data_IF_274149653916
#
_entry.id   IF_274149653916
#
_cell.length_a   1.000
_cell.length_b   1.000
_cell.length_c   1.000
_cell.angle_alpha   90.00
_cell.angle_beta   90.00
_cell.angle_gamma   90.00
#
_symmetry.space_group_name_H-M   'P 1'
#
loop_
_entity.id
_entity.type
_entity.pdbx_description
1 polymer ?
#
# COMPACT_ATOMS: atom_id res chain seq x y z
N UNK A 1 26.85 -50.10 3.48
CA UNK A 1 25.62 -49.66 3.71
C UNK A 1 25.84 -48.51 2.78
N UNK A 2 25.85 -48.06 1.48
CA UNK A 2 26.02 -47.44 0.65
C UNK A 2 24.93 -46.63 -0.29
N UNK A 3 24.75 -45.45 0.70
CA UNK A 3 23.39 -44.52 -0.44
C UNK A 3 23.99 -42.98 -0.28
N UNK A 4 25.05 -42.33 -0.36
CA UNK A 4 25.58 -41.00 -0.24
C UNK A 4 25.86 -40.55 -1.65
N UNK A 5 26.35 -41.11 -2.63
CA UNK A 5 27.48 -40.75 -4.06
C UNK A 5 26.00 -39.85 -4.63
N UNK A 6 24.70 -40.59 -4.47
CA UNK A 6 23.79 -40.31 -6.07
C UNK A 6 22.93 -38.55 -5.54
N UNK A 7 22.77 -38.20 -4.32
CA UNK A 7 22.42 -37.04 -4.08
C UNK A 7 23.32 -35.56 -4.14
N UNK A 8 24.71 -36.01 -4.08
CA UNK A 8 25.88 -34.49 -4.73
C UNK A 8 25.49 -34.06 -6.43
N UNK A 9 25.48 -34.98 -7.10
CA UNK A 9 25.79 -34.92 -8.45
C UNK A 9 24.03 -34.38 -8.82
N UNK A 10 23.21 -34.36 -8.22
CA UNK A 10 21.80 -34.10 -8.97
C UNK A 10 21.58 -32.51 -8.84
N UNK A 11 22.22 -31.96 -7.06
CA UNK A 11 22.16 -30.58 -6.86
C UNK A 11 22.92 -29.80 -7.69
N UNK A 12 24.43 -30.13 -8.43
CA UNK A 12 25.40 -29.18 -9.06
C UNK A 12 24.54 -29.41 -10.95
N UNK A 13 24.17 -29.92 -10.94
CA UNK A 13 22.97 -30.17 -12.54
C UNK A 13 22.08 -28.93 -12.18
N UNK A 14 21.41 -29.14 -11.26
CA UNK A 14 20.57 -27.87 -11.23
C UNK A 14 20.39 -26.73 -11.24
N UNK A 15 21.85 -26.44 -10.44
CA UNK A 15 22.08 -25.09 -10.22
C UNK A 15 23.14 -24.40 -11.50
N UNK A 16 23.57 -25.13 -12.34
CA UNK A 16 23.62 -24.91 -13.75
C UNK A 16 23.01 -24.49 -14.92
N UNK A 17 21.69 -25.49 -14.63
CA UNK A 17 20.56 -25.00 -15.57
C UNK A 17 20.12 -23.49 -15.44
N UNK A 18 20.09 -23.53 -13.83
CA UNK A 18 19.34 -22.05 -13.43
C UNK A 18 20.62 -20.83 -13.69
N UNK A 19 21.42 -20.81 -13.35
CA UNK A 19 22.63 -20.73 -14.14
C UNK A 19 22.72 -20.01 -15.28
N UNK A 20 22.63 -20.80 -16.38
CA UNK A 20 22.18 -20.39 -17.70
C UNK A 20 20.95 -20.18 -18.23
N UNK A 21 19.62 -20.13 -17.28
CA UNK A 21 18.33 -19.25 -17.53
C UNK A 21 18.59 -17.51 -17.47
N UNK A 22 19.35 -17.39 -16.10
CA UNK A 22 19.43 -16.00 -15.77
C UNK A 22 20.68 -15.07 -16.75
N UNK A 23 21.16 -16.03 -17.75
CA UNK A 23 22.12 -14.89 -18.88
C UNK A 23 21.32 -14.76 -20.00
N UNK A 24 20.06 -15.29 -20.23
CA UNK A 24 19.34 -14.69 -20.96
C UNK A 24 18.56 -13.81 -21.23
N UNK A 25 18.65 -13.16 -20.02
CA UNK A 25 17.35 -11.39 -19.37
C UNK A 25 18.82 -10.60 -19.27
N UNK A 26 18.98 -9.58 -19.70
CA UNK A 26 19.05 -8.08 -20.16
C UNK A 26 20.15 -7.94 -20.92
N UNK A 27 20.23 -7.97 -22.04
CA UNK A 27 20.78 -6.80 -22.79
C UNK A 27 19.70 -5.82 -23.43
N UNK A 28 20.23 -4.86 -22.79
CA UNK A 28 18.84 -3.82 -23.03
C UNK A 28 19.02 -3.55 -24.51
N UNK A 29 18.12 -3.48 -25.51
CA UNK A 29 18.07 -3.19 -26.91
C UNK A 29 18.14 -1.62 -27.16
N UNK A 30 18.99 -1.20 -27.76
CA UNK A 30 19.34 -0.40 -27.55
C UNK A 30 18.59 0.78 -28.90
N UNK A 31 17.58 0.06 -29.81
CA UNK A 31 17.01 1.11 -30.54
C UNK A 31 16.03 -0.16 -31.40
N UNK A 32 14.87 0.35 -32.29
CA UNK A 32 14.00 0.05 -32.86
C UNK A 32 15.06 -0.68 -34.29
N UNK A 33 14.63 -2.02 -34.64
CA UNK A 33 15.26 -2.71 -36.03
C UNK A 33 14.59 -1.99 -37.07
N UNK A 34 15.34 -2.47 -38.36
CA UNK A 34 14.70 -2.50 -39.72
C UNK A 34 13.59 -3.43 -40.26
N UNK A 35 11.93 -2.22 -39.89
CA UNK A 35 11.12 -3.46 -40.61
C UNK A 35 10.23 -3.60 -39.48
N UNK A 36 10.69 -2.69 -37.74
CA UNK A 36 9.58 -2.87 -37.17
C UNK A 36 8.84 -1.76 -36.65
N UNK A 37 8.12 -1.85 -35.69
CA UNK A 37 7.42 -0.34 -35.63
C UNK A 37 8.01 0.53 -34.95
N UNK A 38 8.39 2.03 -35.04
CA UNK A 38 9.26 2.60 -34.23
C UNK A 38 8.23 2.98 -33.34
N UNK A 39 8.88 3.52 -31.98
CA UNK A 39 8.65 3.09 -30.89
C UNK A 39 8.56 5.14 -30.88
N UNK A 40 7.76 5.53 -29.67
CA UNK A 40 7.62 7.12 -29.78
C UNK A 40 9.03 7.97 -29.26
N UNK A 41 10.07 7.39 -28.95
CA UNK A 41 11.46 7.50 -28.47
C UNK A 41 12.13 7.49 -29.92
N UNK A 42 12.09 6.37 -31.14
CA UNK A 42 12.81 6.56 -31.78
C UNK A 42 12.01 7.40 -33.36
N UNK A 43 10.79 7.52 -33.50
CA UNK A 43 10.17 8.22 -33.93
C UNK A 43 10.74 10.05 -34.01
N UNK A 44 11.25 10.63 -33.00
CA UNK A 44 11.60 11.56 -32.84
C UNK A 44 12.53 12.80 -33.52
N UNK A 45 13.70 11.66 -34.17
CA UNK A 45 15.08 11.97 -34.83
C UNK A 45 14.84 12.16 -36.45
N UNK A 46 13.96 11.93 -36.91
CA UNK A 46 13.62 12.01 -38.21
C UNK A 46 13.11 13.37 -38.62
N UNK A 47 14.30 14.40 -38.46
CA UNK A 47 13.81 15.77 -39.66
C UNK A 47 15.20 16.38 -40.06
N UNK A 48 16.12 15.70 -40.63
CA UNK A 48 17.20 15.86 -41.12
C UNK A 48 16.61 17.26 -42.13
N UNK A 49 17.17 18.08 -42.59
CA UNK A 49 18.21 18.71 -43.58
C UNK A 49 17.88 18.51 -45.22
N UNK A 50 17.23 19.47 -45.49
CA UNK A 50 17.56 20.31 -46.78
C UNK A 50 18.38 21.27 -46.58
N UNK A 51 19.73 21.41 -47.55
CA UNK A 51 20.44 22.26 -47.72
C UNK A 51 19.81 23.39 -49.10
N UNK A 52 20.09 24.30 -49.01
CA UNK A 52 19.98 25.21 -50.32
C UNK A 52 21.06 25.96 -50.20
N UNK A 53 22.09 26.46 -50.63
CA UNK A 53 23.04 27.13 -51.08
C UNK A 53 22.91 28.46 -50.81
N UNK A 54 24.63 29.15 -50.64
CA UNK A 54 25.47 30.32 -50.53
C UNK A 54 25.07 31.10 -51.86
N UNK A 55 24.68 31.99 -51.74
CA UNK A 55 25.33 33.64 -52.75
C UNK A 55 25.72 34.58 -51.69
N UNK A 56 26.94 35.23 -51.86
CA UNK A 56 27.47 36.24 -51.18
C UNK A 56 26.36 37.68 -52.09
N UNK A 57 26.10 38.23 -51.06
CA UNK A 57 25.67 39.92 -51.15
C UNK A 57 25.80 40.41 -49.95
N UNK A 58 26.68 41.52 -49.84
CA UNK A 58 26.56 42.52 -49.08
C UNK A 58 26.55 43.86 -49.86
N UNK A 59 24.99 44.38 -48.95
CA UNK A 59 25.39 45.50 -48.77
C UNK A 59 23.87 46.25 -47.89
N UNK A 60 23.51 46.74 -46.83
CA UNK A 60 23.10 48.23 -46.15
C UNK A 60 21.53 47.67 -46.32
N UNK A 61 20.90 47.72 -45.29
CA UNK A 61 20.26 49.12 -44.71
C UNK A 61 19.05 48.23 -43.97
N UNK A 62 18.52 48.28 -42.48
CA UNK A 62 17.61 48.72 -41.84
C UNK A 62 15.85 48.11 -42.41
N UNK A 63 15.64 47.16 -41.76
CA UNK A 63 14.50 46.81 -40.64
C UNK A 63 14.42 45.60 -39.85
N UNK A 64 15.22 45.22 -39.37
CA UNK A 64 15.90 43.88 -38.68
C UNK A 64 15.42 43.52 -37.51
N UNK A 65 14.39 44.58 -36.88
CA UNK A 65 14.34 44.80 -35.60
C UNK A 65 12.55 44.45 -34.94
N UNK A 66 11.70 43.99 -36.22
CA UNK A 66 10.24 43.82 -35.68
C UNK A 66 10.03 42.42 -36.87
N UNK A 67 10.76 42.26 -37.72
CA UNK A 67 10.69 40.52 -37.82
C UNK A 67 11.23 39.73 -37.09
N UNK A 68 12.49 39.93 -36.03
CA UNK A 68 13.53 39.24 -35.25
C UNK A 68 12.62 38.88 -34.04
N UNK A 69 11.75 40.22 -33.82
CA UNK A 69 10.87 40.27 -32.55
C UNK A 69 10.04 39.22 -32.44
N UNK A 70 9.13 39.94 -33.54
CA UNK A 70 7.90 39.05 -34.23
C UNK A 70 8.15 37.09 -34.08
N UNK A 71 8.84 36.94 -34.96
CA UNK A 71 9.86 35.50 -34.51
C UNK A 71 9.94 35.32 -33.15
N UNK A 72 10.83 35.83 -32.25
CA UNK A 72 10.60 35.58 -30.77
C UNK A 72 9.43 35.59 -30.08
N UNK A 73 8.32 36.70 -30.29
CA UNK A 73 7.05 36.56 -29.81
C UNK A 73 6.54 35.38 -30.12
N UNK A 74 6.31 34.85 -31.56
CA UNK A 74 5.51 33.38 -31.85
C UNK A 74 5.63 32.29 -31.18
N UNK A 75 7.27 32.06 -31.40
CA UNK A 75 8.30 31.01 -30.47
C UNK A 75 7.86 30.96 -28.68
N UNK A 76 7.80 32.45 -28.42
CA UNK A 76 7.45 32.20 -27.00
C UNK A 76 5.81 31.92 -26.49
N UNK A 77 5.29 32.76 -27.44
CA UNK A 77 3.62 32.28 -27.51
C UNK A 77 3.59 30.38 -27.71
N UNK A 78 4.57 30.29 -28.72
CA UNK A 78 4.23 28.09 -28.98
C UNK A 78 4.83 27.75 -27.65
N UNK A 79 5.98 28.53 -26.87
CA UNK A 79 6.10 27.75 -25.76
C UNK A 79 5.01 28.04 -24.71
N UNK A 80 4.56 29.00 -24.43
CA UNK A 80 3.29 29.35 -23.70
C UNK A 80 2.57 28.21 -23.95
N UNK A 81 2.30 28.06 -24.71
CA UNK A 81 1.03 27.51 -25.39
C UNK A 81 0.95 25.93 -25.08
N UNK A 82 2.45 25.09 -25.14
CA UNK A 82 2.50 24.04 -25.04
C UNK A 82 2.90 23.87 -23.88
N UNK A 83 3.38 24.92 -22.67
CA UNK A 83 3.43 24.58 -21.53
C UNK A 83 2.17 24.74 -20.87
N UNK A 84 1.42 25.62 -21.43
CA UNK A 84 -0.40 25.41 -20.91
C UNK A 84 -1.15 24.31 -21.51
N UNK A 85 -0.72 23.33 -22.71
CA UNK A 85 -1.38 22.24 -22.73
C UNK A 85 -0.53 21.13 -22.25
N UNK A 86 0.79 21.29 -21.83
CA UNK A 86 1.13 20.43 -20.96
C UNK A 86 0.49 20.37 -19.19
N UNK A 87 0.08 21.20 -18.91
CA UNK A 87 -0.47 21.80 -17.11
C UNK A 87 -1.97 21.04 -17.51
N UNK A 88 -2.52 21.40 -18.10
CA UNK A 88 -3.89 20.92 -18.80
C UNK A 88 -3.60 19.35 -18.81
N UNK A 89 -2.88 19.20 -19.62
CA UNK A 89 -3.04 17.07 -19.86
C UNK A 89 -2.16 16.45 -18.08
N UNK A 90 -1.64 17.52 -17.67
CA UNK A 90 -1.42 16.86 -15.90
C UNK A 90 -2.09 16.86 -15.11
N UNK A 91 -2.85 18.14 -15.16
CA UNK A 91 -4.19 18.26 -14.18
C UNK A 91 -4.84 17.26 -13.66
N UNK A 92 -5.56 16.97 -14.33
CA UNK A 92 -6.26 15.77 -14.86
C UNK A 92 -5.63 14.76 -14.39
N UNK A 93 -4.35 13.90 -14.80
CA UNK A 93 -3.79 12.87 -14.42
C UNK A 93 -3.54 13.01 -12.78
N UNK A 94 -3.54 14.27 -12.22
CA UNK A 94 -3.05 14.19 -10.75
C UNK A 94 -3.91 14.37 -10.19
N UNK A 95 -5.45 15.00 -10.52
CA UNK A 95 -6.61 14.62 -9.74
C UNK A 95 -6.93 13.51 -10.26
N UNK A 96 -7.48 12.49 -11.24
CA UNK A 96 -7.28 11.05 -11.02
C UNK A 96 -6.36 10.13 -10.01
N UNK A 97 -5.42 10.55 -9.97
CA UNK A 97 -4.23 9.58 -9.12
C UNK A 97 -4.41 10.09 -7.85
N UNK A 98 -4.90 11.21 -7.53
CA UNK A 98 -5.61 11.84 -5.95
C UNK A 98 -6.99 11.77 -5.73
N UNK A 99 -7.66 11.08 -6.52
CA UNK A 99 -9.03 10.40 -6.35
C UNK A 99 -8.37 9.29 -6.09
N UNK A 100 -7.79 8.33 -6.96
CA UNK A 100 -7.68 6.76 -7.12
C UNK A 100 -6.79 6.45 -5.89
N UNK A 101 -6.12 7.90 -4.55
CA UNK A 101 -5.24 7.59 -3.24
C UNK A 101 -6.40 7.81 -2.77
N UNK A 102 -7.83 8.40 -2.54
CA UNK A 102 -8.21 8.97 -1.89
C UNK A 102 -9.99 8.04 -1.92
N UNK A 103 -9.73 7.13 -2.90
CA UNK A 103 -10.88 6.16 -2.58
C UNK A 103 -9.99 4.07 -2.72
N UNK A 104 -9.12 4.22 -1.37
CA UNK A 104 -8.97 3.31 -0.64
C UNK A 104 -10.28 2.37 0.33
N UNK A 105 -10.96 1.69 -0.39
CA UNK A 105 -12.07 1.44 0.27
C UNK A 105 -11.58 0.41 1.53
N UNK A 106 -12.40 0.38 2.41
CA UNK A 106 -12.28 -0.16 3.88
C UNK A 106 -11.89 -1.45 3.96
N UNK A 107 -12.26 -2.33 3.14
CA UNK A 107 -11.57 -4.06 2.89
C UNK A 107 -10.14 -3.71 2.34
N UNK A 108 -9.50 -2.59 1.55
CA UNK A 108 -8.11 -2.58 1.22
C UNK A 108 -7.47 -1.94 1.77
N UNK A 109 -8.20 -0.52 3.03
CA UNK A 109 -7.11 -0.22 4.24
C UNK A 109 -6.98 -0.93 4.70
N UNK A 110 -8.09 -1.93 5.15
CA UNK A 110 -8.06 -3.00 6.47
C UNK A 110 -6.50 -3.95 6.00
N UNK A 111 -6.80 -4.41 4.59
CA UNK A 111 -5.81 -5.45 3.81
C UNK A 111 -4.02 -4.72 4.49
N UNK A 112 -3.92 -3.15 4.14
CA UNK A 112 -2.57 -3.08 3.89
C UNK A 112 -2.22 -2.79 5.52
N UNK A 113 -2.86 -2.41 6.05
CA UNK A 113 -2.88 -2.28 7.79
C UNK A 113 -2.54 -3.41 8.73
N UNK A 114 -3.36 -4.73 8.17
CA UNK A 114 -3.02 -6.02 8.68
C UNK A 114 -1.50 -6.30 8.17
N UNK A 115 -1.32 -6.25 7.29
CA UNK A 115 -0.01 -6.51 6.67
C UNK A 115 0.91 -5.62 7.13
N UNK A 116 0.68 -4.32 7.61
CA UNK A 116 1.83 -2.98 7.83
C UNK A 116 1.78 -3.72 9.52
N UNK A 117 1.01 -3.83 10.13
CA UNK A 117 0.82 -4.19 11.53
C UNK A 117 1.25 -5.90 12.05
N UNK A 118 1.11 -6.82 11.16
CA UNK A 118 1.98 -7.44 11.17
C UNK A 118 3.45 -7.82 12.09
N UNK A 119 4.34 -7.30 11.65
CA UNK A 119 5.38 -6.92 11.89
C UNK A 119 5.86 -5.60 13.03
N UNK A 120 5.10 -4.63 12.98
CA UNK A 120 5.48 -3.27 13.87
C UNK A 120 4.45 -3.73 15.45
N UNK A 121 5.00 -2.65 16.10
CA UNK A 121 4.40 -2.28 17.76
C UNK A 121 4.15 -1.46 17.79
N UNK A 122 2.67 -0.83 18.72
CA UNK A 122 2.51 0.58 18.66
C UNK A 122 2.69 0.69 19.63
N UNK A 123 3.52 0.00 20.91
CA UNK A 123 4.41 0.83 22.09
C UNK A 123 5.65 1.27 21.22
N UNK A 124 6.33 0.24 20.41
CA UNK A 124 7.61 0.89 20.09
C UNK A 124 7.58 2.32 19.40
N UNK A 125 6.49 2.00 18.24
CA UNK A 125 6.35 3.00 17.14
C UNK A 125 6.42 4.41 17.67
N UNK A 126 4.98 4.32 19.33
CA UNK A 126 4.89 5.71 19.85
C UNK A 126 5.58 6.25 20.72
N UNK A 127 6.99 5.41 20.96
CA UNK A 127 7.74 5.69 22.13
C UNK A 127 8.74 6.28 21.26
N UNK A 128 8.93 6.46 19.56
CA UNK A 128 9.82 7.45 18.55
C UNK A 128 11.07 6.31 18.12
N UNK A 129 10.83 4.92 18.30
CA UNK A 129 11.85 4.19 17.86
C UNK A 129 11.61 4.06 16.33
N UNK A 130 11.06 4.22 15.62
CA UNK A 130 10.65 3.83 14.02
C UNK A 130 9.57 2.81 14.17
N UNK A 131 10.11 2.17 12.70
CA UNK A 131 9.10 0.92 12.31
C UNK A 131 10.04 -0.49 13.51
N UNK A 132 9.14 -1.23 14.17
CA UNK A 132 10.18 -2.14 14.94
C UNK A 132 9.64 -3.35 13.53
N UNK A 133 10.98 -4.53 13.92
CA UNK A 133 10.59 -5.65 13.44
C UNK A 133 9.93 -6.55 13.85
N UNK A 134 9.24 -6.30 15.08
CA UNK A 134 8.24 -6.88 15.49
C UNK A 134 6.86 -6.31 16.24
N UNK A 135 5.86 -7.56 16.35
CA UNK A 135 4.62 -7.06 17.21
C UNK A 135 4.36 -7.32 18.42
N UNK A 136 3.58 -6.85 18.99
CA UNK A 136 3.28 -6.19 20.24
C UNK A 136 3.85 -7.39 21.50
N UNK A 137 3.15 -8.78 20.90
CA UNK A 137 3.42 -9.93 21.72
C UNK A 137 4.86 -10.49 21.54
N UNK A 138 5.38 -10.31 20.81
CA UNK A 138 7.28 -10.22 20.79
C UNK A 138 8.15 -9.30 21.42
N UNK A 139 7.28 -8.20 21.66
CA UNK A 139 7.66 -6.86 22.32
C UNK A 139 8.69 -7.06 23.88
N UNK A 140 9.79 -6.68 23.80
CA UNK A 140 10.25 -6.54 25.15
C UNK A 140 10.40 -5.60 26.04
N UNK A 141 9.97 -4.87 25.84
CA UNK A 141 9.79 -3.50 26.73
C UNK A 141 8.70 -3.06 27.75
N UNK A 142 9.24 -2.95 28.67
CA UNK A 142 8.42 -3.33 29.57
C UNK A 142 7.29 -2.34 29.92
N UNK A 143 6.89 -1.36 29.15
CA UNK A 143 5.20 -0.53 28.52
C UNK A 143 4.73 -1.65 28.00
N UNK A 144 5.33 -2.58 27.31
CA UNK A 144 4.11 -3.73 26.09
C UNK A 144 3.70 -4.63 27.39
N UNK A 145 4.19 -4.42 28.98
CA UNK A 145 3.72 -5.69 29.84
C UNK A 145 1.77 -5.53 29.84
N UNK A 146 1.81 -3.69 30.07
CA UNK A 146 0.24 -4.17 30.61
C UNK A 146 -0.24 -3.84 28.94
N UNK A 147 -0.13 -3.41 27.61
CA UNK A 147 -0.85 -4.29 26.44
C UNK A 147 -0.99 -5.98 26.25
N UNK A 148 0.18 -6.58 26.52
CA UNK A 148 0.15 -7.90 26.51
C UNK A 148 -1.14 -8.37 27.57
N UNK A 149 -1.24 -8.16 28.66
CA UNK A 149 -2.45 -8.33 29.45
C UNK A 149 -3.91 -7.78 29.35
N UNK A 150 -3.44 -6.67 28.55
CA UNK A 150 -5.20 -6.40 28.29
C UNK A 150 -5.08 -7.17 26.66
N UNK A 151 -4.77 -7.32 26.10
CA UNK A 151 -5.11 -8.23 25.09
C UNK A 151 -4.99 -9.13 24.96
N UNK A 152 -4.50 -10.23 26.13
CA UNK A 152 -4.99 -11.27 26.59
C UNK A 152 -6.53 -11.26 27.86
N UNK A 153 -6.80 -10.55 28.38
CA UNK A 153 -7.88 -10.52 28.64
C UNK A 153 -9.17 -10.14 27.69
N UNK A 154 -9.02 -9.37 26.59
CA UNK A 154 -9.94 -9.16 25.43
C UNK A 154 -9.95 -10.60 24.73
N UNK A 155 -8.83 -11.46 24.79
CA UNK A 155 -8.99 -12.47 24.16
C UNK A 155 -9.80 -13.41 24.60
N UNK A 156 -9.87 -13.65 26.41
CA UNK A 156 -10.63 -14.53 26.35
C UNK A 156 -11.89 -14.33 26.49
N UNK A 157 -12.36 -12.82 26.38
CA UNK A 157 -13.60 -12.56 27.11
C UNK A 157 -14.56 -12.25 25.12
N UNK A 158 -14.13 -12.04 24.91
CA UNK A 158 -14.72 -11.34 22.92
C UNK A 158 -15.54 -12.30 22.85
N UNK A 159 -16.48 -11.96 22.07
CA UNK A 159 -17.63 -13.32 21.26
C UNK A 159 -17.99 -12.20 20.10
N UNK A 160 -17.56 -12.30 18.80
CA UNK A 160 -18.16 -12.16 17.69
C UNK A 160 -19.37 -12.61 17.43
N UNK A 161 -20.04 -11.52 16.82
CA UNK A 161 -21.49 -11.74 16.34
C UNK A 161 -21.52 -12.76 14.89
N UNK A 162 -22.26 -13.62 15.03
CA UNK A 162 -22.35 -14.57 13.83
C UNK A 162 -21.92 -14.00 12.40
N UNK A 163 -20.94 -14.32 11.91
CA UNK A 163 -21.24 -14.37 10.18
C UNK A 163 -20.04 -12.88 10.11
N UNK A 164 -19.55 -12.18 10.96
CA UNK A 164 -18.96 -10.92 11.04
C UNK A 164 -17.28 -11.27 11.25
N UNK A 165 -16.47 -12.28 11.14
CA UNK A 165 -15.54 -12.55 11.13
C UNK A 165 -14.82 -13.73 11.13
N UNK A 166 -13.71 -13.80 11.23
CA UNK A 166 -12.91 -15.06 11.54
C UNK A 166 -12.84 -15.23 12.83
N UNK A 167 -14.09 -16.43 13.77
CA UNK A 167 -13.58 -16.53 15.57
C UNK A 167 -12.40 -16.58 16.23
N UNK A 168 -11.16 -16.84 15.25
CA UNK A 168 -10.08 -16.92 15.84
C UNK A 168 -9.11 -16.12 15.94
N UNK A 169 -9.42 -14.71 14.85
CA UNK A 169 -8.41 -13.57 14.57
C UNK A 169 -9.69 -12.65 14.38
N UNK A 170 -10.87 -12.07 14.54
CA UNK A 170 -11.26 -11.17 13.96
C UNK A 170 -11.78 -10.77 13.18
N UNK A 171 -10.38 -11.23 12.28
CA UNK A 171 -10.58 -10.71 10.47
C UNK A 171 -11.46 -10.73 9.69
N UNK A 172 -12.26 -10.39 9.23
CA UNK A 172 -13.29 -10.87 7.61
C UNK A 172 -13.06 -11.91 6.92
N UNK A 173 -13.80 -12.73 6.92
CA UNK A 173 -13.90 -13.92 6.46
C UNK A 173 -13.17 -14.23 4.83
N UNK A 174 -13.36 -13.05 4.29
CA UNK A 174 -12.85 -12.65 2.68
C UNK A 174 -11.61 -12.32 2.99
N UNK A 175 -11.02 -11.65 4.18
CA UNK A 175 -9.15 -11.48 4.32
C UNK A 175 -8.78 -12.43 4.89
N UNK A 176 -9.25 -13.66 5.54
CA UNK A 176 -8.51 -14.72 6.47
C UNK A 176 -8.50 -16.00 5.49
N UNK A 177 -7.34 -16.50 5.71
CA UNK A 177 -6.68 -17.57 4.60
C UNK A 177 -7.65 -19.44 5.31
N UNK A 178 -8.08 -18.93 6.51
CA UNK A 178 -8.87 -19.86 7.38
C UNK A 178 -9.91 -20.53 6.35
N UNK A 179 -10.73 -19.16 5.54
CA UNK A 179 -11.70 -19.37 5.26
C UNK A 179 -11.54 -19.27 3.71
N UNK A 180 -12.36 -19.44 2.97
CA UNK A 180 -12.59 -19.71 1.36
C UNK A 180 -13.71 -19.38 0.62
N UNK A 181 -13.85 -18.50 -0.42
CA UNK A 181 -15.15 -18.82 -0.92
C UNK A 181 -16.05 -20.32 -1.04
N UNK A 182 -17.23 -20.06 -0.24
CA UNK A 182 -18.16 -21.66 -1.20
C UNK A 182 -19.02 -21.55 -2.84
N UNK A 183 -18.55 -20.48 -3.23
CA UNK A 183 -19.00 -20.51 -4.68
C UNK A 183 -20.32 -19.50 -4.49
N UNK A 184 -20.86 -19.41 -3.56
CA UNK A 184 -22.18 -18.75 -3.51
C UNK A 184 -21.95 -17.58 -2.30
N UNK A 185 -23.32 -17.09 -1.90
CA UNK A 185 -22.84 -15.55 -0.99
C UNK A 185 -22.27 -16.08 0.54
N UNK A 186 -21.16 -17.07 0.72
CA UNK A 186 -20.71 -17.04 1.72
C UNK A 186 -19.32 -17.72 2.12
N UNK A 187 -18.70 -18.35 2.98
CA UNK A 187 -17.42 -18.76 3.41
C UNK A 187 -17.40 -20.36 3.81
N UNK A 188 -16.92 -21.29 3.59
CA UNK A 188 -16.83 -21.95 4.35
C UNK A 188 -15.04 -22.28 5.04
N UNK A 189 -14.68 -23.71 5.35
CA UNK A 189 -13.25 -23.88 6.53
C UNK A 189 -12.45 -24.44 5.28
N UNK A 190 -11.50 -23.39 4.80
CA UNK A 190 -10.16 -24.07 3.87
C UNK A 190 -9.64 -25.24 4.65
N UNK A 191 -9.04 -26.23 3.66
CA UNK A 191 -8.46 -27.78 4.00
C UNK A 191 -7.28 -27.69 4.80
N UNK A 192 -6.13 -26.56 4.66
CA UNK A 192 -5.05 -26.29 4.96
C UNK A 192 -5.09 -24.73 5.41
N UNK A 193 -6.31 -23.72 5.75
CA UNK A 193 -6.27 -22.87 5.94
C UNK A 193 -5.63 -22.12 7.13
N UNK A 194 -4.68 -21.50 7.53
CA UNK A 194 -4.50 -20.88 8.61
C UNK A 194 -4.94 -19.28 9.25
N UNK A 195 -5.03 -18.92 10.57
CA UNK A 195 -5.00 -17.46 10.23
C UNK A 195 -3.90 -16.29 10.39
N UNK A 196 -3.60 -16.07 8.76
CA UNK A 196 -2.42 -15.10 8.62
C UNK A 196 -2.14 -13.91 9.56
N UNK A 197 -3.31 -13.60 9.96
CA UNK A 197 -3.62 -12.04 11.03
C UNK A 197 -3.64 -12.42 12.77
N UNK A 198 -3.55 -13.77 13.36
CA UNK A 198 -3.73 -14.05 14.47
C UNK A 198 -3.31 -13.42 15.09
N UNK A 199 -3.91 -12.46 16.02
CA UNK A 199 -3.37 -11.44 16.94
C UNK A 199 -2.99 -10.30 16.48
N UNK A 200 -3.18 -9.92 15.42
CA UNK A 200 -2.43 -8.88 14.70
C UNK A 200 -3.45 -7.28 15.19
N UNK A 201 -4.60 -8.21 14.72
CA UNK A 201 -5.62 -6.86 14.50
C UNK A 201 -6.15 -6.08 16.51
N UNK A 202 -5.98 -6.90 17.57
CA UNK A 202 -5.97 -7.22 18.70
C UNK A 202 -4.75 -6.28 19.26
N UNK A 203 -3.47 -6.97 18.89
CA UNK A 203 -1.97 -6.18 19.05
C UNK A 203 -1.80 -5.02 18.74
N UNK A 204 -2.06 -4.61 17.64
CA UNK A 204 -2.47 -3.21 16.44
C UNK A 204 -3.03 -2.46 17.25
N UNK A 205 -4.33 -2.95 17.63
CA UNK A 205 -5.59 -1.95 17.94
C UNK A 205 -4.79 -1.36 19.62
N UNK A 206 -4.53 -2.56 20.25
CA UNK A 206 -4.33 -1.89 21.90
C UNK A 206 -2.88 -1.47 21.91
N UNK A 207 -2.20 -1.88 21.02
CA UNK A 207 -0.89 -1.03 20.93
C UNK A 207 -0.58 0.13 20.62
N UNK A 208 -1.05 0.61 19.75
CA UNK A 208 -1.44 1.69 19.38
C UNK A 208 -2.47 2.55 20.47
N UNK A 209 -3.75 2.39 20.66
CA UNK A 209 -4.02 3.33 21.76
C UNK A 209 -3.12 3.41 23.40
N UNK A 210 -2.68 2.45 23.32
CA UNK A 210 -1.95 2.56 24.94
C UNK A 210 -0.52 2.89 24.45
N UNK A 211 0.27 2.85 23.22
CA UNK A 211 1.95 3.64 22.77
C UNK A 211 1.73 5.05 22.44
N UNK A 212 0.58 5.22 21.96
CA UNK A 212 0.25 6.50 21.79
C UNK A 212 -1.30 7.15 22.31
N UNK A 213 -0.02 7.99 23.22
CA UNK A 213 -1.20 8.83 24.26
C UNK A 213 -2.26 9.86 23.60
N UNK A 214 -2.08 10.71 23.06
CA UNK A 214 -2.96 11.78 22.09
C UNK A 214 -4.08 10.95 21.44
N UNK A 215 -3.79 9.90 20.55
CA UNK A 215 -4.89 8.97 19.88
C UNK A 215 -5.37 8.16 21.10
N UNK A 216 -5.00 7.26 21.57
CA UNK A 216 -5.38 6.68 23.40
C UNK A 216 -6.58 7.77 23.49
N UNK A 217 -6.51 9.17 23.76
CA UNK A 217 -7.60 9.63 24.43
C UNK A 217 -8.57 9.79 23.51
N UNK A 218 -8.61 10.10 21.91
CA UNK A 218 -9.20 10.50 21.27
C UNK A 218 -10.11 9.18 20.90
N UNK A 219 -9.27 8.15 21.13
CA UNK A 219 -10.09 6.40 20.52
C UNK A 219 -10.96 6.30 21.50
N UNK A 220 -10.80 6.65 23.33
CA UNK A 220 -11.38 6.47 24.14
C UNK A 220 -12.77 7.75 24.38
N UNK A 221 -12.66 8.49 24.37
CA UNK A 221 -13.70 9.62 23.11
C UNK A 221 -14.20 8.95 22.69
N UNK A 222 -14.09 8.60 21.28
CA UNK A 222 -15.10 8.18 20.21
C UNK A 222 -15.81 6.81 21.44
N UNK A 223 -15.41 5.57 21.85
CA UNK A 223 -16.07 4.91 23.31
C UNK A 223 -16.98 5.52 23.61
N UNK A 224 -16.53 6.65 24.54
CA UNK A 224 -17.53 7.07 25.21
C UNK A 224 -18.99 7.45 24.65
N UNK A 225 -18.61 8.27 23.03
CA UNK A 225 -20.07 9.30 22.07
C UNK A 225 -20.42 7.91 21.96
N UNK A 226 -19.93 6.60 21.99
CA UNK A 226 -20.88 5.56 21.59
C UNK A 226 -21.65 5.05 22.58
N UNK A 227 -21.41 5.38 23.85
CA UNK A 227 -22.18 5.00 25.26
C UNK A 227 -21.44 3.35 25.99
N UNK A 228 -19.85 3.47 25.39
CA UNK A 228 -19.33 2.31 26.16
C UNK A 228 -18.56 3.33 27.36
N UNK A 229 -19.11 2.69 28.71
CA UNK A 229 -18.27 3.20 29.87
C UNK A 229 -16.89 2.57 29.70
N UNK A 230 -15.78 3.46 29.90
CA UNK A 230 -14.49 2.68 29.71
C UNK A 230 -13.50 3.04 31.33
N UNK A 231 -14.15 2.95 32.17
CA UNK A 231 -13.34 3.26 32.93
C UNK A 231 -11.77 2.01 33.41
N UNK A 232 -11.50 2.15 31.96
CA UNK A 232 -10.69 1.04 31.69
C UNK A 232 -10.85 -0.20 30.35
N UNK A 233 -10.35 -0.82 29.86
CA UNK A 233 -10.63 -1.53 28.62
C UNK A 233 -11.20 -2.80 29.58
N UNK A 234 -12.32 -2.42 29.94
CA UNK A 234 -13.58 -3.77 30.75
C UNK A 234 -14.60 -4.45 29.91
N UNK A 235 -15.69 -5.07 30.52
CA UNK A 235 -16.51 -5.75 29.62
C UNK A 235 -17.23 -5.25 28.56
N UNK A 236 -17.76 -3.37 28.82
CA UNK A 236 -18.77 -2.59 27.63
C UNK A 236 -17.32 -2.78 26.57
N UNK A 237 -16.72 -2.51 26.86
CA UNK A 237 -15.34 -2.22 25.58
C UNK A 237 -15.19 -3.92 24.74
N UNK A 238 -15.26 -4.79 25.27
CA UNK A 238 -14.95 -6.21 25.33
C UNK A 238 -16.54 -6.54 24.09
N UNK A 239 -17.79 -6.41 25.21
CA UNK A 239 -18.69 -6.25 24.32
C UNK A 239 -19.13 -5.96 22.96
N UNK A 240 -18.55 -4.33 22.72
CA UNK A 240 -18.60 -3.49 21.89
C UNK A 240 -18.13 -3.82 20.63
N UNK A 241 -16.42 -4.72 20.99
CA UNK A 241 -15.65 -5.13 19.63
C UNK A 241 -16.20 -5.93 19.29
N UNK A 242 -17.33 -7.03 19.87
CA UNK A 242 -17.52 -7.98 18.87
C UNK A 242 -18.55 -7.82 17.89
N UNK A 243 -19.36 -6.98 18.24
CA UNK A 243 -20.64 -6.40 17.72
C UNK A 243 -20.54 -6.60 15.91
N UNK A 244 -21.67 -6.43 15.43
CA UNK A 244 -21.34 -6.47 13.82
C UNK A 244 -21.46 -5.29 13.46
N UNK A 245 -20.69 -4.90 12.47
CA UNK A 245 -20.87 -3.68 11.40
C UNK A 245 -20.45 -3.86 10.11
N UNK A 246 -20.38 -3.14 9.32
CA UNK A 246 -20.48 -3.46 7.87
C UNK A 246 -19.45 -2.37 7.27
N UNK A 247 -18.52 -3.41 6.39
CA UNK A 247 -17.18 -2.40 5.48
C UNK A 247 -17.72 -2.15 4.51
N UNK A 248 -18.19 -1.32 4.16
CA UNK A 248 -18.70 -0.81 2.78
C UNK A 248 -19.38 -2.19 1.99
N UNK A 249 -19.19 -3.36 1.88
CA UNK A 249 -19.70 -4.30 1.03
C UNK A 249 -19.25 -5.72 2.10
N UNK A 250 -18.44 -5.73 2.68
CA UNK A 250 -18.36 -7.35 3.74
C UNK A 250 -18.72 -6.13 5.06
N UNK A 251 -19.21 -7.60 5.63
CA UNK A 251 -20.05 -8.03 6.92
C UNK A 251 -18.44 -8.11 7.93
N UNK A 252 -18.50 -7.62 9.01
CA UNK A 252 -17.13 -7.21 9.83
C UNK A 252 -17.96 -6.93 11.06
N UNK A 253 -16.92 -6.33 11.99
CA UNK A 253 -17.36 -6.42 13.76
C UNK A 253 -16.39 -4.99 14.20
N UNK A 254 -17.16 -4.43 14.98
CA UNK A 254 -16.43 -3.28 15.59
C UNK A 254 -14.67 -3.20 15.94
N UNK A 255 -14.30 -4.78 16.37
CA UNK A 255 -12.79 -4.18 16.20
C UNK A 255 -12.25 -4.11 15.12
N UNK A 256 -12.37 -4.86 14.16
CA UNK A 256 -11.72 -4.50 12.59
C UNK A 256 -12.46 -2.81 12.38
N UNK A 257 -13.45 -2.21 12.43
CA UNK A 257 -13.57 -0.74 12.57
C UNK A 257 -13.07 0.42 13.28
N UNK A 258 -12.90 -0.17 15.06
CA UNK A 258 -11.94 0.67 15.29
C UNK A 258 -10.72 0.05 14.94
N UNK A 259 -10.00 -0.89 14.91
CA UNK A 259 -8.50 -0.96 13.88
C UNK A 259 -8.53 0.24 12.62
N UNK A 260 -9.16 -0.30 11.68
CA UNK A 260 -9.32 0.62 10.58
C UNK A 260 -9.16 2.46 11.14
N UNK A 261 -10.16 2.35 11.86
CA UNK A 261 -10.19 4.00 12.25
C UNK A 261 -8.86 4.43 13.29
N UNK A 262 -8.40 3.88 14.37
CA UNK A 262 -7.15 4.25 14.84
C UNK A 262 -5.91 4.64 14.26
N UNK A 263 -5.88 3.44 12.89
CA UNK A 263 -4.30 3.46 11.86
C UNK A 263 -5.06 4.51 10.73
N UNK A 264 -6.08 5.12 10.43
CA UNK A 264 -6.48 6.15 9.46
C UNK A 264 -5.75 7.29 10.74
N UNK A 265 -6.28 7.65 11.49
CA UNK A 265 -5.80 8.88 12.66
C UNK A 265 -4.07 8.76 12.37
N UNK A 266 -3.47 7.23 12.65
CA UNK A 266 -2.36 7.55 12.96
C UNK A 266 -1.39 8.20 11.62
N UNK A 267 -2.34 7.98 10.28
CA UNK A 267 -1.63 8.72 8.64
C UNK A 267 -2.15 9.72 8.23
N UNK A 268 -2.66 10.49 9.04
CA UNK A 268 -2.96 11.62 9.43
C UNK A 268 -2.17 12.77 9.77
#
# INVERSE_FOLDING_TARGET
MVQDGNQRAAKDKHNEADQALVQLRETPRAGCEAGEERCDVCRGDEVEEEEGEEEEGEEEGIEETEAAEADKSEGEEMRRAFEQQQRERQAPQQTLTQHRQQEFGDVEWLRRQLAQWANRCGVCEGAGEGSSAHNVRQCWRVESRQVKETIKAIEEEIKFDKWTGCWWCGVPQEICHRWESNGRRGYQRAKAGNCQYRGVLMGALIGIALGYREIGSQWHGRLQAVGVDDAGLGRSVVEYLGKKRVLETVESNQLVGEFCWITRLLAE
#
